data_IF_787739477737
#
_entry.id   IF_787739477737
#
_cell.length_a   1.000
_cell.length_b   1.000
_cell.length_c   1.000
_cell.angle_alpha   90.00
_cell.angle_beta   90.00
_cell.angle_gamma   90.00
#
_symmetry.space_group_name_H-M   'P 1'
#
loop_
_entity.id
_entity.type
_entity.pdbx_description
1 polymer ?
#
# COMPACT_ATOMS: atom_id res chain seq x y z
N UNK A 1 58.26 -6.43 -70.88
CA UNK A 1 58.27 -7.73 -72.24
C UNK A 1 57.14 -8.84 -71.63
N UNK A 2 56.30 -7.96 -72.28
CA UNK A 2 55.26 -9.05 -73.55
C UNK A 2 55.19 -10.24 -73.05
N UNK A 3 54.24 -11.02 -73.42
CA UNK A 3 53.07 -11.00 -74.37
C UNK A 3 51.91 -12.09 -74.07
N UNK A 4 50.80 -11.65 -73.97
CA UNK A 4 50.07 -11.42 -75.01
C UNK A 4 49.28 -13.16 -75.60
N UNK A 5 48.29 -13.37 -75.57
CA UNK A 5 47.71 -14.40 -76.58
C UNK A 5 48.00 -15.53 -77.16
N UNK A 6 47.23 -17.01 -77.28
CA UNK A 6 45.26 -16.60 -77.89
C UNK A 6 45.18 -18.01 -77.98
N UNK A 7 43.84 -18.38 -77.44
CA UNK A 7 42.06 -18.84 -78.54
C UNK A 7 42.27 -19.76 -78.92
N UNK A 8 41.06 -20.45 -79.01
CA UNK A 8 39.95 -20.32 -79.58
C UNK A 8 38.95 -21.67 -78.93
N UNK A 9 37.59 -20.88 -79.39
CA UNK A 9 36.38 -21.50 -79.59
C UNK A 9 36.00 -22.85 -79.37
N UNK A 10 34.70 -22.95 -79.73
CA UNK A 10 33.29 -22.66 -80.03
C UNK A 10 32.28 -23.75 -79.82
N UNK A 11 30.76 -23.99 -80.06
CA UNK A 11 30.02 -24.50 -80.03
C UNK A 11 29.00 -24.65 -78.49
N UNK A 12 28.21 -24.00 -78.10
CA UNK A 12 26.97 -24.49 -78.63
C UNK A 12 26.09 -25.89 -79.19
N UNK A 13 25.22 -26.19 -78.28
CA UNK A 13 24.12 -25.44 -77.26
C UNK A 13 23.03 -26.83 -77.41
N UNK A 14 22.33 -26.83 -75.95
CA UNK A 14 21.60 -27.75 -75.57
C UNK A 14 21.52 -28.57 -74.73
N UNK A 15 21.44 -28.78 -72.94
CA UNK A 15 21.06 -29.36 -72.14
C UNK A 15 19.91 -28.81 -70.95
N UNK A 16 18.91 -29.21 -71.56
CA UNK A 16 17.64 -29.41 -69.99
C UNK A 16 17.12 -28.59 -68.94
N UNK A 17 16.53 -28.11 -68.78
CA UNK A 17 14.80 -27.79 -68.20
C UNK A 17 14.60 -28.42 -67.46
N UNK A 18 15.56 -29.91 -66.84
CA UNK A 18 15.16 -30.81 -65.46
C UNK A 18 15.16 -30.13 -64.10
N UNK A 19 16.14 -29.07 -63.99
CA UNK A 19 16.69 -28.43 -62.88
C UNK A 19 16.01 -27.44 -61.51
N UNK A 20 15.40 -26.90 -62.65
CA UNK A 20 13.81 -25.86 -62.40
C UNK A 20 12.51 -26.38 -61.65
N UNK A 21 12.20 -27.49 -62.08
CA UNK A 21 10.59 -28.09 -61.73
C UNK A 21 11.14 -28.93 -60.31
N UNK A 22 12.66 -28.89 -59.63
CA UNK A 22 12.78 -29.81 -58.61
C UNK A 22 12.56 -28.46 -57.48
N UNK A 23 13.09 -27.66 -57.76
CA UNK A 23 13.07 -26.30 -56.50
C UNK A 23 11.50 -25.90 -56.15
N UNK A 24 10.77 -25.81 -57.30
CA UNK A 24 9.36 -25.29 -57.23
C UNK A 24 8.77 -26.19 -56.42
N UNK A 25 8.86 -27.50 -56.68
CA UNK A 25 8.09 -28.73 -55.70
C UNK A 25 8.25 -28.58 -54.73
N UNK A 26 9.86 -28.63 -53.63
CA UNK A 26 10.32 -28.31 -52.72
C UNK A 26 9.81 -27.24 -51.69
N UNK A 27 9.60 -25.91 -52.73
CA UNK A 27 8.88 -24.64 -51.73
C UNK A 27 7.34 -24.68 -51.58
N UNK A 28 6.84 -25.67 -52.37
CA UNK A 28 5.17 -25.72 -52.45
C UNK A 28 4.68 -26.80 -51.13
N UNK A 29 5.36 -27.68 -50.93
CA UNK A 29 5.54 -28.57 -49.67
C UNK A 29 6.23 -28.12 -48.54
N UNK A 30 6.81 -27.13 -47.89
CA UNK A 30 6.81 -26.48 -46.91
C UNK A 30 6.19 -25.27 -46.31
N UNK A 31 5.56 -24.79 -47.58
CA UNK A 31 4.58 -23.99 -47.67
C UNK A 31 3.13 -24.22 -47.26
N UNK A 32 2.50 -25.14 -47.51
CA UNK A 32 1.91 -26.08 -46.78
C UNK A 32 1.81 -26.46 -46.01
N UNK A 33 3.20 -27.02 -45.29
CA UNK A 33 3.10 -27.54 -43.83
C UNK A 33 2.93 -26.27 -42.57
N UNK A 34 3.62 -24.65 -43.19
CA UNK A 34 3.27 -23.66 -42.50
C UNK A 34 1.58 -23.10 -42.29
N UNK A 35 1.34 -23.18 -43.24
CA UNK A 35 0.10 -22.26 -43.61
C UNK A 35 -1.02 -23.80 -42.94
N UNK A 36 -0.57 -24.83 -42.08
CA UNK A 36 -1.15 -26.08 -41.63
C UNK A 36 -0.69 -25.71 -39.69
N UNK A 37 -0.04 -25.05 -39.49
CA UNK A 37 0.32 -24.66 -38.53
C UNK A 37 -0.34 -23.88 -38.10
N UNK A 38 -0.14 -22.66 -38.86
CA UNK A 38 -0.87 -21.37 -38.78
C UNK A 38 -2.58 -22.14 -38.39
N UNK A 39 -3.09 -22.49 -38.96
CA UNK A 39 -4.44 -22.62 -38.73
C UNK A 39 -4.42 -23.36 -37.21
N UNK A 40 -3.91 -24.65 -37.37
CA UNK A 40 -3.65 -24.46 -35.48
C UNK A 40 -3.91 -24.04 -34.58
N UNK A 41 -2.90 -22.82 -34.72
CA UNK A 41 -3.10 -21.63 -33.99
C UNK A 41 -3.73 -20.97 -33.42
N UNK A 42 -4.77 -20.40 -34.51
CA UNK A 42 -5.78 -19.74 -34.97
C UNK A 42 -6.93 -20.34 -34.17
N UNK A 43 -7.23 -21.48 -34.06
CA UNK A 43 -8.64 -22.08 -33.83
C UNK A 43 -7.91 -22.58 -32.04
N UNK A 44 -6.77 -21.99 -31.76
CA UNK A 44 -6.80 -22.34 -30.04
C UNK A 44 -6.82 -20.75 -29.48
N UNK A 45 -6.65 -19.80 -30.15
CA UNK A 45 -6.93 -18.22 -29.37
C UNK A 45 -8.38 -17.88 -29.50
N UNK A 46 -9.61 -18.52 -30.32
CA UNK A 46 -10.71 -18.61 -30.32
C UNK A 46 -11.41 -18.50 -28.96
N UNK A 47 -11.15 -19.69 -28.33
CA UNK A 47 -11.26 -19.99 -26.60
C UNK A 47 -10.82 -18.64 -26.13
N UNK A 48 -10.02 -18.13 -25.90
CA UNK A 48 -9.74 -16.82 -24.94
C UNK A 48 -10.79 -15.56 -25.21
N UNK A 49 -11.18 -15.56 -25.94
CA UNK A 49 -12.33 -14.26 -26.42
C UNK A 49 -13.70 -14.52 -25.77
N UNK A 50 -13.21 -15.29 -24.79
CA UNK A 50 -14.54 -15.31 -23.61
C UNK A 50 -14.79 -14.41 -21.97
N UNK A 51 -13.51 -13.63 -22.25
CA UNK A 51 -13.11 -12.62 -21.33
C UNK A 51 -13.48 -11.29 -21.49
N UNK A 52 -14.09 -10.50 -22.59
CA UNK A 52 -14.64 -9.48 -22.53
C UNK A 52 -15.74 -8.61 -22.10
N UNK A 53 -16.24 -9.59 -22.03
CA UNK A 53 -17.86 -8.76 -21.06
C UNK A 53 -18.06 -9.04 -19.35
N UNK A 54 -16.83 -8.65 -19.01
CA UNK A 54 -17.44 -7.98 -17.45
C UNK A 54 -17.06 -6.94 -17.32
N UNK A 55 -17.72 -5.56 -17.52
CA UNK A 55 -17.20 -4.36 -17.40
C UNK A 55 -17.15 -3.77 -15.98
N UNK A 56 -16.04 -3.45 -16.30
CA UNK A 56 -16.21 -2.15 -15.23
C UNK A 56 -17.23 -2.19 -13.48
N UNK A 57 -15.97 -2.57 -13.00
CA UNK A 57 -16.45 -2.77 -11.23
C UNK A 57 -14.99 -2.03 -10.46
N UNK A 58 -15.45 -1.07 -9.30
CA UNK A 58 -14.17 -0.32 -9.27
C UNK A 58 -13.10 -1.10 -8.42
N UNK A 59 -11.82 -1.45 -8.80
CA UNK A 59 -10.74 -2.21 -8.51
C UNK A 59 -10.19 -1.49 -7.15
N UNK A 60 -10.00 0.07 -6.96
CA UNK A 60 -10.34 0.83 -6.15
C UNK A 60 -11.03 0.70 -5.10
N UNK A 61 -12.04 0.43 -5.33
CA UNK A 61 -12.87 -0.25 -3.98
C UNK A 61 -12.68 -1.14 -3.34
N UNK A 62 -12.10 -2.13 -3.83
CA UNK A 62 -11.74 -3.46 -3.70
C UNK A 62 -10.69 -3.57 -2.63
N UNK A 63 -9.37 -2.69 -3.78
CA UNK A 63 -7.74 -2.44 -2.99
C UNK A 63 -8.10 -1.59 -1.76
N UNK A 64 -9.45 -0.25 -1.65
CA UNK A 64 -9.53 0.15 -0.42
C UNK A 64 -10.19 -0.74 0.53
N UNK A 65 -10.69 -1.88 0.32
CA UNK A 65 -11.76 -2.97 1.48
C UNK A 65 -10.69 -3.73 1.81
N UNK A 66 -9.88 -4.27 0.76
CA UNK A 66 -8.53 -5.21 1.20
C UNK A 66 -7.91 -4.93 1.81
N UNK A 67 -7.39 -3.24 1.81
CA UNK A 67 -6.31 -2.08 2.67
C UNK A 67 -7.24 -2.09 4.33
N UNK A 68 -8.86 -2.28 3.94
CA UNK A 68 -9.30 -1.37 5.66
C UNK A 68 -9.43 -3.07 6.03
N UNK A 69 -9.50 -4.09 5.64
CA UNK A 69 -9.67 -5.61 6.06
C UNK A 69 -8.02 -5.86 6.38
N UNK A 70 -7.37 -5.32 5.55
CA UNK A 70 -5.69 -5.70 6.35
C UNK A 70 -5.35 -4.45 6.98
N UNK A 71 -5.68 -3.44 7.56
CA UNK A 71 -5.79 -2.57 8.47
C UNK A 71 -5.50 -2.80 9.93
N UNK A 72 -5.73 -3.90 9.66
CA UNK A 72 -6.11 -4.95 11.02
C UNK A 72 -5.20 -6.04 11.43
N UNK A 73 -4.77 -6.48 10.27
CA UNK A 73 -3.10 -7.43 10.51
C UNK A 73 -1.75 -6.38 10.87
N UNK A 74 -2.21 -5.29 11.64
CA UNK A 74 -0.85 -4.89 12.37
C UNK A 74 0.20 -6.44 13.21
N UNK A 75 0.89 -6.38 12.57
CA UNK A 75 1.67 -7.79 13.40
C UNK A 75 2.26 -7.07 14.90
N UNK A 76 1.76 -6.19 15.55
CA UNK A 76 1.56 -5.90 16.75
C UNK A 76 1.06 -6.95 17.99
N UNK A 77 2.06 -7.67 18.62
CA UNK A 77 2.27 -8.44 19.46
C UNK A 77 1.14 -7.88 20.68
N UNK A 78 0.41 -9.44 20.98
CA UNK A 78 -0.60 -8.31 21.42
C UNK A 78 0.40 -8.85 23.75
N UNK A 79 -0.18 -8.18 24.63
CA UNK A 79 0.49 -8.66 25.99
C UNK A 79 0.44 -9.93 26.30
N UNK A 80 1.17 -10.29 26.68
CA UNK A 80 1.72 -11.45 26.98
C UNK A 80 1.18 -12.00 28.22
N UNK A 81 0.39 -11.24 29.15
CA UNK A 81 -0.31 -11.64 30.40
C UNK A 81 -1.57 -12.72 29.90
N UNK A 82 -2.32 -13.26 30.59
CA UNK A 82 -2.78 -14.35 30.28
C UNK A 82 -4.50 -13.82 29.78
N UNK A 83 -5.58 -14.18 29.04
CA UNK A 83 -6.45 -13.30 29.00
C UNK A 83 -6.47 -11.82 28.89
N UNK A 84 -5.54 -10.97 28.56
CA UNK A 84 -4.85 -10.03 27.86
C UNK A 84 -4.77 -9.69 26.55
N UNK A 85 -6.52 -9.09 25.77
CA UNK A 85 -6.29 -8.81 24.49
C UNK A 85 -5.66 -7.20 24.30
N UNK A 86 -5.16 -6.73 24.96
CA UNK A 86 -4.37 -4.97 24.94
C UNK A 86 -3.34 -5.66 24.05
N UNK A 87 -2.55 -4.57 23.52
CA UNK A 87 -1.65 -4.38 22.77
C UNK A 87 -0.49 -4.01 23.50
N UNK A 88 0.49 -5.13 23.16
CA UNK A 88 1.77 -5.21 24.16
C UNK A 88 2.55 -3.86 23.61
N UNK A 89 3.55 -3.31 24.43
CA UNK A 89 4.37 -2.02 24.56
C UNK A 89 6.03 -3.06 24.56
N UNK A 90 7.05 -2.20 24.61
CA UNK A 90 8.18 -2.26 25.09
C UNK A 90 7.88 -3.74 26.02
N UNK A 91 9.42 -4.84 26.05
CA UNK A 91 8.93 -5.61 26.90
C UNK A 91 7.57 -7.20 26.81
N UNK A 92 6.80 -6.61 25.90
CA UNK A 92 5.71 -7.35 25.39
C UNK A 92 4.67 -7.37 26.19
N UNK A 93 4.49 -6.61 27.08
CA UNK A 93 3.26 -6.48 27.75
C UNK A 93 2.48 -5.27 27.63
N UNK A 94 0.88 -4.90 27.88
CA UNK A 94 0.58 -3.74 27.97
C UNK A 94 1.10 -2.84 29.13
N UNK A 95 0.50 -1.52 28.99
CA UNK A 95 0.81 -0.47 29.74
C UNK A 95 -0.14 -1.07 31.45
N UNK A 96 -0.92 -1.24 31.67
CA UNK A 96 -1.35 -2.07 32.76
C UNK A 96 -0.98 -3.06 33.20
N UNK A 97 -0.10 -4.00 32.23
CA UNK A 97 0.66 -5.09 32.46
C UNK A 97 2.27 -5.04 32.77
N UNK A 98 2.65 -3.54 33.03
CA UNK A 98 4.10 -3.34 32.75
C UNK A 98 5.06 -2.88 31.39
N UNK A 99 3.45 -2.75 30.59
CA UNK A 99 4.63 -2.22 28.93
C UNK A 99 5.20 -1.37 29.19
N UNK A 100 6.05 -0.58 28.50
CA UNK A 100 7.00 0.31 27.87
C UNK A 100 7.74 1.19 28.92
N UNK A 101 8.34 1.84 28.55
CA UNK A 101 9.39 2.51 29.97
C UNK A 101 8.71 2.92 30.80
N UNK A 102 9.47 2.80 32.00
CA UNK A 102 9.47 3.55 33.43
C UNK A 102 9.98 4.67 33.49
N UNK A 103 9.90 5.57 34.33
CA UNK A 103 10.43 6.61 34.38
C UNK A 103 11.91 6.57 35.16
N UNK A 104 13.20 7.35 35.01
CA UNK A 104 14.06 6.97 35.58
C UNK A 104 14.52 7.52 36.70
N UNK A 105 13.37 8.65 37.07
CA UNK A 105 13.73 9.31 38.49
C UNK A 105 13.60 7.88 39.28
N UNK A 106 14.11 8.04 40.44
CA UNK A 106 13.98 7.30 41.74
C UNK A 106 12.75 7.53 41.86
N UNK A 107 12.33 5.91 42.46
CA UNK A 107 10.73 5.51 42.84
C UNK A 107 9.78 5.48 42.03
N UNK A 108 10.21 6.24 41.20
CA UNK A 108 9.03 6.62 39.78
C UNK A 108 8.54 5.57 39.34
N UNK A 109 7.22 5.05 39.96
CA UNK A 109 6.40 3.72 38.83
C UNK A 109 5.55 4.51 37.60
N UNK A 110 5.39 6.14 37.39
CA UNK A 110 4.91 6.08 36.39
C UNK A 110 5.74 5.93 34.96
N UNK A 111 4.94 5.81 34.12
CA UNK A 111 5.47 5.21 32.19
C UNK A 111 6.10 6.41 31.84
N UNK A 112 7.35 6.82 31.26
CA UNK A 112 8.09 7.44 30.77
C UNK A 112 7.42 7.96 29.40
N UNK A 113 7.22 9.32 29.21
CA UNK A 113 6.81 9.35 27.78
C UNK A 113 7.90 10.51 26.58
N UNK A 114 8.64 10.37 27.42
CA UNK A 114 10.17 10.76 26.23
C UNK A 114 11.43 11.11 26.97
N UNK A 115 12.73 11.04 26.33
CA UNK A 115 13.91 10.75 27.41
C UNK A 115 13.87 9.97 28.84
N UNK A 116 12.92 8.97 28.72
CA UNK A 116 12.94 8.09 30.08
C UNK A 116 11.90 8.88 30.69
N UNK A 117 12.01 10.36 31.03
CA UNK A 117 11.35 10.54 32.27
C UNK A 117 9.15 10.53 32.02
N UNK A 118 8.69 10.91 33.30
CA UNK A 118 6.99 11.06 32.73
C UNK A 118 6.85 12.44 33.01
N UNK A 119 5.94 12.67 32.86
CA UNK A 119 5.37 13.96 32.43
C UNK A 119 5.71 14.87 33.78
N UNK A 120 5.69 14.59 34.71
CA UNK A 120 6.03 15.36 36.08
C UNK A 120 7.42 15.68 36.26
N UNK A 121 8.09 14.31 35.68
CA UNK A 121 9.75 14.88 35.93
C UNK A 121 10.59 15.02 34.70
N UNK A 122 10.07 15.39 33.52
CA UNK A 122 10.22 16.02 32.07
C UNK A 122 10.27 15.61 31.00
N UNK A 123 9.28 14.30 31.23
CA UNK A 123 9.20 13.71 29.50
C UNK A 123 8.31 14.44 28.82
N UNK A 124 7.89 15.48 28.70
CA UNK A 124 6.59 16.15 28.03
C UNK A 124 7.36 17.35 28.01
N UNK A 125 6.76 17.97 26.55
CA UNK A 125 7.07 19.63 26.38
C UNK A 125 6.71 20.35 27.05
N UNK A 126 7.30 21.26 27.13
CA UNK A 126 7.11 22.42 28.75
C UNK A 126 6.19 23.52 27.89
N UNK A 127 5.46 24.13 28.54
CA UNK A 127 4.73 25.71 27.94
C UNK A 127 5.29 26.72 27.63
N UNK A 128 5.50 27.04 26.42
CA UNK A 128 6.16 27.94 25.21
C UNK A 128 5.46 29.23 26.39
N UNK A 129 5.07 29.50 27.12
CA UNK A 129 5.40 30.66 28.21
C UNK A 129 6.03 30.74 28.95
N UNK A 130 7.05 32.01 28.70
CA UNK A 130 8.00 32.60 29.83
C UNK A 130 7.35 32.23 31.25
N UNK A 131 8.19 31.55 31.76
CA UNK A 131 8.31 31.64 33.35
C UNK A 131 7.27 30.10 33.34
N UNK A 132 6.64 29.42 32.64
CA UNK A 132 5.77 28.57 33.04
C UNK A 132 5.98 26.98 32.69
N UNK A 133 6.98 26.09 33.93
CA UNK A 133 7.02 25.24 34.09
C UNK A 133 5.99 24.14 33.82
N UNK A 134 4.88 24.30 33.16
CA UNK A 134 3.46 23.37 33.37
C UNK A 134 3.94 22.82 32.05
N UNK A 135 3.54 21.27 32.06
CA UNK A 135 3.11 20.75 30.74
C UNK A 135 2.50 21.04 29.31
N UNK A 136 2.74 20.87 28.16
CA UNK A 136 2.13 21.54 27.22
C UNK A 136 0.95 20.87 27.09
N UNK A 137 -0.08 21.13 26.15
CA UNK A 137 -0.71 19.95 25.85
C UNK A 137 -1.44 20.64 24.49
N UNK A 138 -1.86 21.33 24.31
CA UNK A 138 -1.63 21.69 22.77
C UNK A 138 -1.15 22.90 21.97
N UNK A 139 -0.92 23.33 20.65
CA UNK A 139 -0.22 24.74 20.01
C UNK A 139 0.85 25.00 21.11
N UNK A 140 2.08 24.10 22.03
CA UNK A 140 2.67 24.67 22.79
C UNK A 140 2.78 25.41 23.81
N UNK A 141 1.33 25.21 24.56
CA UNK A 141 0.90 26.24 26.00
C UNK A 141 -0.08 24.92 26.57
N UNK A 142 -0.01 24.97 28.18
CA UNK A 142 -0.36 24.45 29.36
C UNK A 142 -1.99 24.81 29.31
N UNK A 143 -2.47 24.27 30.13
CA UNK A 143 -4.29 24.45 30.25
C UNK A 143 -4.37 25.81 30.36
N UNK A 144 -3.80 26.22 31.13
CA UNK A 144 -3.55 27.84 31.86
C UNK A 144 -3.58 28.77 30.95
N UNK A 145 -3.06 28.42 29.65
CA UNK A 145 -2.45 29.51 29.04
C UNK A 145 -2.68 28.72 27.49
N UNK A 146 -3.84 28.10 27.14
CA UNK A 146 -4.93 28.09 26.02
C UNK A 146 -4.43 26.58 25.56
N UNK A 147 -3.77 26.08 26.36
CA UNK A 147 -3.59 24.55 26.06
C UNK A 147 -5.21 23.49 26.39
N UNK A 148 -6.20 24.22 26.46
CA UNK A 148 -7.21 23.44 26.82
C UNK A 148 -8.29 23.23 25.84
N UNK A 149 -8.68 22.30 25.10
CA UNK A 149 -9.35 22.31 24.48
C UNK A 149 -11.17 22.64 25.19
N UNK A 150 -11.28 23.53 23.71
CA UNK A 150 -12.73 24.11 23.48
C UNK A 150 -13.88 23.18 22.79
N UNK A 151 -15.69 23.54 23.47
CA UNK A 151 -16.48 23.30 22.48
C UNK A 151 -16.48 23.91 21.06
N UNK A 152 -16.54 23.05 20.13
CA UNK A 152 -16.72 23.47 18.61
C UNK A 152 -17.40 24.80 18.48
N UNK A 153 -18.75 24.76 19.67
CA UNK A 153 -19.71 26.51 18.83
C UNK A 153 -18.76 27.31 19.53
N UNK A 154 -18.95 28.44 19.11
CA UNK A 154 -18.83 29.63 18.50
C UNK A 154 -18.75 30.47 20.22
N UNK A 155 -17.78 31.15 20.47
CA UNK A 155 -18.08 31.62 21.64
C UNK A 155 -18.37 31.20 22.96
N UNK A 156 -18.25 29.50 22.85
CA UNK A 156 -18.34 28.50 23.85
C UNK A 156 -17.05 28.39 24.96
N UNK A 157 -17.10 28.76 25.73
CA UNK A 157 -15.62 28.64 26.66
C UNK A 157 -15.59 26.71 27.77
N UNK A 158 -16.52 26.24 27.51
CA UNK A 158 -16.52 24.96 28.33
C UNK A 158 -15.57 23.69 27.60
N UNK A 159 -15.28 22.90 28.10
CA UNK A 159 -14.41 22.21 27.70
C UNK A 159 -15.51 21.00 26.84
N UNK A 160 -15.07 20.31 25.81
CA UNK A 160 -15.73 19.45 25.02
C UNK A 160 -15.84 17.92 25.50
N UNK A 161 -17.06 17.35 26.08
CA UNK A 161 -17.13 16.21 26.20
C UNK A 161 -16.45 14.67 24.96
N UNK A 162 -18.02 14.64 24.14
CA UNK A 162 -17.96 14.25 23.19
C UNK A 162 -18.43 14.40 22.17
N UNK A 163 -17.62 14.36 20.73
CA UNK A 163 -17.55 14.91 18.96
C UNK A 163 -17.20 16.33 19.62
N UNK A 164 -16.69 16.68 20.12
CA UNK A 164 -16.04 17.99 20.28
C UNK A 164 -17.06 19.09 20.90
N UNK A 165 -18.17 19.02 21.52
CA UNK A 165 -19.53 19.40 21.74
C UNK A 165 -19.34 19.41 24.00
N UNK A 166 -19.62 20.36 24.66
CA UNK A 166 -19.87 20.08 25.66
C UNK A 166 -21.34 19.77 25.99
N UNK A 167 -21.43 19.87 27.35
CA UNK A 167 -22.94 18.73 28.14
C UNK A 167 -23.78 19.69 27.66
N UNK A 168 -24.28 21.43 27.32
CA UNK A 168 -24.96 22.28 26.79
C UNK A 168 -25.00 22.26 25.18
N UNK A 169 -23.93 21.64 25.00
CA UNK A 169 -24.40 21.59 23.11
C UNK A 169 -24.23 20.33 22.50
N UNK A 170 -23.95 18.91 23.32
CA UNK A 170 -24.26 17.95 22.34
C UNK A 170 -25.54 17.72 22.18
N UNK A 171 -25.66 17.26 21.19
CA UNK A 171 -26.98 16.86 20.36
C UNK A 171 -26.80 15.19 20.60
N UNK A 172 -28.08 14.77 21.39
CA UNK A 172 -28.14 13.35 21.90
C UNK A 172 -28.93 13.19 20.61
N UNK A 173 -27.53 12.41 19.71
CA UNK A 173 -28.60 11.88 18.73
C UNK A 173 -28.95 10.80 19.13
N UNK A 174 -30.72 10.74 18.82
CA UNK A 174 -31.59 9.95 18.85
C UNK A 174 -31.03 8.45 17.95
N UNK A 175 -30.91 7.35 18.30
CA UNK A 175 -31.18 6.12 17.70
C UNK A 175 -31.83 6.01 16.56
N UNK A 176 -31.91 7.04 15.50
CA UNK A 176 -33.24 6.64 14.62
C UNK A 176 -32.30 7.03 13.04
N UNK A 177 -31.70 5.84 12.71
CA UNK A 177 -31.36 5.91 11.44
C UNK A 177 -30.74 4.08 11.28
N UNK A 178 -31.90 3.27 11.40
CA UNK A 178 -31.34 2.37 11.13
C UNK A 178 -32.66 1.26 11.12
N UNK A 179 -33.63 2.44 10.44
CA UNK A 179 -35.43 2.03 10.29
C UNK A 179 -35.64 2.32 8.98
N UNK A 180 -34.57 2.32 8.00
CA UNK A 180 -35.14 2.19 6.52
C UNK A 180 -33.96 1.40 5.57
#
# INVERSE_FOLDING_TARGET
MTTSTKYLKNTSSFVNNSCVNQWEQYVDATTASLQSAELQLNNLQSDTAVSQQLTEQPTKTIALALHRLNKRVTTAKLCGKTECNKRAKTGGFCIAHGGGLRCLDADCTKHALSHGLCIHHGGGKRCAVDGCFSASRKAGVCWRHGGKRLCKVEGCNKGPKTGGYCWSHRVKRKKELAAM
#
